data_IF_219351811896
#
_entry.id   IF_219351811896
#
_cell.length_a   1.000
_cell.length_b   1.000
_cell.length_c   1.000
_cell.angle_alpha   90.00
_cell.angle_beta   90.00
_cell.angle_gamma   90.00
#
_symmetry.space_group_name_H-M   'P 1'
#
loop_
_entity.id
_entity.type
_entity.pdbx_description
1 polymer ?
#
# COMPACT_ATOMS: atom_id res chain seq x y z
N UNK A 1 17.49 8.95 16.73
CA UNK A 1 16.05 8.83 16.65
C UNK A 1 15.48 9.94 15.26
N UNK A 2 15.00 10.94 15.98
CA UNK A 2 14.40 12.39 15.22
C UNK A 2 15.71 12.58 13.69
N UNK A 3 16.88 12.57 13.85
CA UNK A 3 17.50 12.90 12.60
C UNK A 3 17.77 11.96 11.67
N UNK A 4 17.82 10.69 12.09
CA UNK A 4 17.79 9.70 11.60
C UNK A 4 16.80 9.41 10.43
N UNK A 5 15.28 9.66 11.08
CA UNK A 5 14.12 9.79 10.71
C UNK A 5 14.17 11.02 9.42
N UNK A 6 14.54 12.18 10.00
CA UNK A 6 14.47 13.07 8.92
C UNK A 6 15.18 12.99 7.57
N UNK A 7 16.62 12.18 7.56
CA UNK A 7 17.38 12.30 6.95
C UNK A 7 16.86 10.77 5.93
N UNK A 8 16.49 9.65 6.63
CA UNK A 8 15.50 9.11 5.31
C UNK A 8 14.29 9.55 4.77
N UNK A 9 13.69 10.23 5.34
CA UNK A 9 12.63 11.09 4.64
C UNK A 9 13.05 11.92 3.26
N UNK A 10 13.93 12.56 3.61
CA UNK A 10 14.81 13.21 2.68
C UNK A 10 14.99 12.29 1.28
N UNK A 11 15.44 11.22 1.29
CA UNK A 11 15.67 10.23 0.28
C UNK A 11 14.81 9.96 -0.22
N UNK A 12 13.78 9.80 0.54
CA UNK A 12 12.05 9.05 -0.11
C UNK A 12 11.68 10.72 -0.92
N UNK A 13 11.85 11.48 -0.74
CA UNK A 13 11.35 12.79 -1.49
C UNK A 13 12.20 13.04 -2.49
N UNK A 14 13.79 12.99 -2.74
CA UNK A 14 14.18 12.71 -3.71
C UNK A 14 14.09 11.47 -4.95
N UNK A 15 13.92 10.79 -3.84
CA UNK A 15 13.44 9.52 -4.99
C UNK A 15 12.12 9.86 -6.20
N UNK A 16 11.24 10.38 -4.93
CA UNK A 16 9.91 10.75 -6.06
C UNK A 16 10.10 11.56 -6.65
N UNK A 17 10.90 12.53 -6.51
CA UNK A 17 11.03 13.64 -7.49
C UNK A 17 11.84 13.24 -8.70
N UNK A 18 12.92 12.33 -8.66
CA UNK A 18 13.65 11.77 -9.27
C UNK A 18 12.50 10.81 -10.32
N UNK A 19 11.94 10.07 -9.47
CA UNK A 19 10.94 9.20 -10.76
C UNK A 19 9.55 10.11 -11.39
N UNK A 20 9.17 11.03 -11.14
CA UNK A 20 8.45 12.24 -11.78
C UNK A 20 9.22 12.69 -12.84
N UNK A 21 10.28 13.23 -12.53
CA UNK A 21 10.76 14.09 -13.88
C UNK A 21 11.45 12.77 -14.60
N UNK A 22 11.91 11.99 -14.00
CA UNK A 22 12.50 10.87 -15.50
C UNK A 22 11.27 10.36 -16.00
N UNK A 23 10.22 10.39 -15.61
CA UNK A 23 9.29 10.24 -16.27
C UNK A 23 8.45 10.91 -17.29
N UNK A 24 8.79 12.17 -17.17
CA UNK A 24 8.36 13.33 -17.67
C UNK A 24 6.95 13.50 -17.16
N UNK A 25 6.65 13.03 -16.16
CA UNK A 25 5.17 13.11 -15.46
C UNK A 25 4.38 14.29 -14.83
N UNK A 26 3.35 14.65 -15.06
CA UNK A 26 2.98 15.59 -14.72
C UNK A 26 2.45 15.78 -12.72
N UNK A 27 2.64 14.77 -12.61
CA UNK A 27 2.50 14.62 -10.82
C UNK A 27 2.49 13.20 -10.54
N UNK A 28 1.37 12.87 -9.35
CA UNK A 28 1.40 11.83 -9.00
C UNK A 28 -0.08 11.52 -8.57
N UNK A 29 -0.54 10.08 -8.90
CA UNK A 29 -2.12 9.53 -8.36
C UNK A 29 -1.86 8.98 -7.27
N UNK A 30 -2.38 9.01 -5.65
CA UNK A 30 -2.51 7.57 -5.14
C UNK A 30 -3.95 7.46 -4.52
N UNK A 31 -4.16 5.66 -4.27
CA UNK A 31 -5.05 5.63 -3.82
C UNK A 31 -5.31 5.71 -1.89
N UNK A 32 -6.33 6.57 -1.57
CA UNK A 32 -6.52 6.89 -0.31
C UNK A 32 -7.60 5.91 0.48
N UNK A 33 -7.14 5.04 1.30
CA UNK A 33 -8.20 4.12 1.83
C UNK A 33 -8.47 4.82 3.36
N UNK A 34 -7.87 5.90 3.96
CA UNK A 34 -7.79 5.98 5.15
C UNK A 34 -7.43 5.10 5.97
N UNK A 35 -6.79 4.36 5.49
CA UNK A 35 -5.66 3.59 6.11
C UNK A 35 -3.91 4.16 6.70
N UNK A 36 -3.24 3.55 7.41
CA UNK A 36 -1.68 4.74 7.74
C UNK A 36 -1.24 4.26 6.74
N UNK A 37 -0.79 3.07 5.86
CA UNK A 37 0.22 3.15 4.86
C UNK A 37 0.19 4.55 3.52
N UNK A 38 -1.96 4.31 3.25
CA UNK A 38 -1.93 5.34 2.06
C UNK A 38 -1.93 6.60 2.65
N UNK A 39 -1.87 6.69 3.86
CA UNK A 39 -1.44 8.59 4.45
C UNK A 39 -0.15 8.61 4.58
N UNK A 40 0.69 8.02 4.66
CA UNK A 40 1.83 8.39 4.80
C UNK A 40 2.87 8.15 3.36
N UNK A 41 2.03 7.29 2.87
CA UNK A 41 2.58 8.00 1.11
C UNK A 41 2.02 8.56 0.66
N UNK A 42 1.11 9.20 0.64
CA UNK A 42 0.36 10.16 -0.19
C UNK A 42 0.89 11.71 0.64
N UNK A 43 1.12 11.67 2.29
CA UNK A 43 1.99 12.36 2.76
C UNK A 43 3.16 12.55 2.61
N UNK A 44 4.47 11.70 1.78
CA UNK A 44 5.35 11.96 1.41
C UNK A 44 5.38 12.19 -0.55
N UNK A 45 4.29 11.99 -0.87
CA UNK A 45 3.97 12.35 -2.22
C UNK A 45 3.95 13.88 -2.08
N UNK A 46 2.86 14.22 -1.30
CA UNK A 46 2.53 15.61 -1.19
C UNK A 46 3.96 16.48 -0.88
N UNK A 47 4.98 15.68 0.12
CA UNK A 47 5.99 16.86 0.57
C UNK A 47 6.99 16.82 -0.65
N UNK A 48 7.25 16.19 -1.63
CA UNK A 48 8.11 15.52 -2.86
C UNK A 48 8.17 16.52 -3.96
N UNK A 49 6.44 16.66 -4.15
CA UNK A 49 6.20 17.15 -5.70
C UNK A 49 5.51 18.27 -5.50
N UNK A 50 5.14 18.86 -4.27
CA UNK A 50 4.14 20.02 -3.94
C UNK A 50 2.87 19.12 -4.22
N UNK A 51 1.93 19.49 -2.89
CA UNK A 51 0.31 19.18 -2.95
C UNK A 51 -0.73 19.33 -4.03
N UNK A 52 -0.40 20.19 -5.18
CA UNK A 52 -1.03 20.25 -5.78
C UNK A 52 -0.36 19.33 -7.29
N UNK A 53 0.48 18.52 -7.09
CA UNK A 53 1.26 17.84 -8.28
C UNK A 53 0.33 16.84 -7.39
N UNK A 54 -0.61 16.26 -6.32
CA UNK A 54 -1.10 15.60 -5.80
C UNK A 54 -2.88 14.91 -5.75
N UNK A 55 -3.02 13.77 -6.67
CA UNK A 55 -4.09 13.59 -6.33
C UNK A 55 -4.94 12.29 -5.43
N UNK A 56 -5.48 12.42 -4.57
CA UNK A 56 -5.78 11.32 -3.75
C UNK A 56 -7.13 10.55 -4.48
N UNK A 57 -7.52 9.26 -4.78
CA UNK A 57 -8.29 8.63 -4.94
C UNK A 57 -8.87 7.94 -4.30
N UNK A 58 -9.97 7.82 -3.61
CA UNK A 58 -10.35 7.00 -2.53
C UNK A 58 -11.83 6.36 -3.84
N UNK A 59 -11.39 4.92 -3.23
CA UNK A 59 -12.49 4.18 -4.01
C UNK A 59 -13.08 3.25 -3.89
N UNK A 60 -14.48 3.44 -3.02
CA UNK A 60 -15.26 2.92 -2.28
C UNK A 60 -16.01 1.65 -2.94
N UNK A 61 -16.20 0.71 -2.11
CA UNK A 61 -17.26 -0.35 -2.42
C UNK A 61 -18.51 -0.40 -1.51
N UNK A 62 -19.58 -1.27 -1.48
CA UNK A 62 -20.40 -1.82 -0.43
C UNK A 62 -20.10 -2.40 1.02
N UNK A 63 -18.55 -2.87 1.19
CA UNK A 63 -17.91 -3.27 2.34
C UNK A 63 -16.85 -1.85 3.17
N UNK A 64 -16.92 -0.57 2.24
CA UNK A 64 -16.62 0.58 2.76
C UNK A 64 -17.05 1.30 3.41
N UNK A 65 -16.20 1.64 5.28
CA UNK A 65 -17.09 1.78 6.08
C UNK A 65 -17.28 3.49 6.06
N UNK A 66 -17.98 4.50 6.54
CA UNK A 66 -18.42 5.94 6.05
C UNK A 66 -16.79 6.38 7.05
N UNK A 67 -16.38 5.72 7.94
CA UNK A 67 -15.39 6.53 8.89
C UNK A 67 -14.38 5.94 7.89
N UNK A 68 -13.74 5.13 7.25
CA UNK A 68 -12.77 5.14 5.80
C UNK A 68 -12.92 6.28 4.90
N UNK A 69 -14.07 7.04 4.73
CA UNK A 69 -14.08 7.62 3.55
C UNK A 69 -13.92 8.85 4.45
N UNK A 70 -14.48 9.53 5.41
CA UNK A 70 -14.09 11.26 6.51
C UNK A 70 -12.72 10.50 6.34
N UNK A 71 -12.27 9.57 7.20
CA UNK A 71 -10.57 9.78 7.37
C UNK A 71 -9.75 10.08 6.05
N UNK A 72 -10.22 9.59 5.04
CA UNK A 72 -9.55 9.67 3.34
C UNK A 72 -9.53 11.46 3.43
N UNK A 73 -10.61 11.93 3.49
CA UNK A 73 -11.28 12.89 2.94
C UNK A 73 -10.46 13.80 4.00
N UNK A 74 -10.44 13.62 4.98
CA UNK A 74 -9.98 14.54 6.47
C UNK A 74 -8.17 14.58 5.93
N UNK A 75 -7.43 13.15 6.02
CA UNK A 75 -6.04 13.33 5.28
C UNK A 75 -5.79 14.16 4.23
N UNK A 76 -6.53 14.16 3.14
CA UNK A 76 -6.68 14.59 1.90
C UNK A 76 -6.35 16.54 2.08
N UNK A 77 -7.63 16.48 3.02
CA UNK A 77 -7.69 17.90 3.16
C UNK A 77 -6.36 18.69 4.38
N UNK A 78 -6.03 17.63 5.26
CA UNK A 78 -4.82 18.08 6.23
C UNK A 78 -3.69 18.46 5.85
N UNK A 79 -3.39 17.41 4.11
CA UNK A 79 -1.57 17.93 3.37
C UNK A 79 -2.15 18.69 1.95
N UNK A 80 -3.64 19.12 2.25
CA UNK A 80 -3.73 20.10 1.12
C UNK A 80 -3.81 19.09 -0.40
N UNK A 81 -3.87 18.07 -0.44
CA UNK A 81 -3.91 17.52 -1.92
C UNK A 81 -5.21 17.21 -2.66
N UNK A 82 -5.61 17.33 -3.93
CA UNK A 82 -6.95 17.06 -4.60
C UNK A 82 -7.47 15.65 -4.10
N UNK A 83 -8.58 15.82 -3.16
CA UNK A 83 -9.67 14.66 -2.81
C UNK A 83 -10.98 14.29 -4.18
N UNK A 84 -10.67 13.16 -4.67
CA UNK A 84 -11.72 12.20 -5.78
C UNK A 84 -12.10 10.99 -5.33
N UNK A 85 -13.64 11.05 -5.07
CA UNK A 85 -14.67 9.91 -4.80
C UNK A 85 -14.74 9.27 -5.76
N UNK A 86 -14.48 7.77 -5.89
CA UNK A 86 -14.66 7.07 -7.48
C UNK A 86 -15.20 5.84 -7.30
N UNK A 87 -16.73 5.42 -6.57
CA UNK A 87 -17.32 4.06 -6.44
C UNK A 87 -16.69 3.15 -7.56
N UNK A 88 -16.26 1.86 -7.03
CA UNK A 88 -16.11 0.65 -7.72
C UNK A 88 -16.87 -0.32 -7.99
N UNK A 89 -18.03 -0.29 -6.94
CA UNK A 89 -19.50 -0.94 -7.52
C UNK A 89 -19.98 -1.29 -8.32
N UNK A 90 -20.04 -0.18 -9.47
CA UNK A 90 -20.74 -1.16 -10.71
C UNK A 90 -19.63 -2.37 -11.36
N UNK A 91 -18.32 -2.05 -11.07
CA UNK A 91 -17.01 -2.87 -11.54
C UNK A 91 -17.79 -3.81 -11.63
N UNK A 92 -17.80 -3.94 -9.88
CA UNK A 92 -18.06 -5.46 -9.04
C UNK A 92 -19.15 -6.01 -9.25
N UNK A 93 -20.01 -5.22 -9.42
CA UNK A 93 -21.47 -5.61 -9.88
C UNK A 93 -21.34 -6.44 -11.36
N UNK A 94 -20.60 -5.95 -12.08
CA UNK A 94 -20.43 -6.78 -13.20
C UNK A 94 -18.88 -8.19 -12.87
N UNK A 95 -18.92 -8.29 -12.01
CA UNK A 95 -17.51 -9.41 -11.65
C UNK A 95 -18.52 -10.58 -11.26
N UNK A 96 -19.49 -9.76 -9.93
CA UNK A 96 -20.85 -11.18 -9.14
C UNK A 96 -21.81 -11.60 -10.81
N UNK A 97 -21.68 -11.31 -11.96
CA UNK A 97 -22.56 -12.23 -13.13
C UNK A 97 -21.60 -12.82 -13.55
N UNK A 98 -20.39 -13.41 -13.32
CA UNK A 98 -19.51 -14.27 -13.89
C UNK A 98 -19.42 -15.86 -12.63
N UNK A 99 -20.24 -16.48 -13.35
CA UNK A 99 -19.95 -17.95 -11.74
C UNK A 99 -18.16 -18.09 -11.62
N UNK A 100 -18.14 -18.25 -10.34
CA UNK A 100 -16.61 -18.66 -9.80
C UNK A 100 -16.09 -17.46 -9.04
N UNK A 101 -16.29 -16.33 -9.81
CA UNK A 101 -15.42 -15.08 -9.69
C UNK A 101 -15.56 -14.48 -8.35
N UNK A 102 -16.77 -14.89 -7.72
CA UNK A 102 -16.91 -14.02 -6.84
C UNK A 102 -17.20 -14.69 -5.35
N UNK A 103 -16.99 -16.36 -5.98
CA UNK A 103 -17.54 -17.55 -4.84
C UNK A 103 -17.32 -17.59 -2.91
N UNK A 104 -16.19 -16.28 -2.93
CA UNK A 104 -15.58 -16.68 -1.66
C UNK A 104 -14.98 -14.85 -1.40
N UNK A 105 -14.84 -14.18 -0.04
CA UNK A 105 -14.35 -13.20 -0.01
C UNK A 105 -12.89 -12.66 -0.53
N UNK A 106 -12.17 -14.01 -0.56
CA UNK A 106 -10.87 -13.94 -0.81
C UNK A 106 -10.47 -13.69 -2.38
N UNK A 107 -11.47 -14.00 -3.55
CA UNK A 107 -11.12 -13.87 -4.49
C UNK A 107 -12.15 -13.02 -5.34
N UNK A 108 -13.49 -11.79 -4.33
CA UNK A 108 -14.25 -11.08 -4.35
C UNK A 108 -13.11 -9.63 -4.40
N UNK A 109 -12.17 -10.34 -2.98
CA UNK A 109 -11.62 -8.97 -2.35
C UNK A 109 -10.32 -8.65 -3.21
N UNK A 110 -9.71 -9.92 -4.25
CA UNK A 110 -8.41 -9.86 -5.37
C UNK A 110 -9.38 -8.98 -6.09
N UNK A 111 -9.99 -8.86 -6.72
CA UNK A 111 -10.88 -8.34 -7.79
C UNK A 111 -11.32 -7.17 -7.79
N UNK A 112 -11.42 -6.56 -6.17
CA UNK A 112 -11.23 -5.37 -5.74
C UNK A 112 -10.29 -4.79 -5.85
N UNK A 113 -9.20 -5.11 -5.13
CA UNK A 113 -7.71 -4.37 -5.29
C UNK A 113 -7.28 -4.05 -6.92
N UNK A 114 -7.73 -5.11 -7.89
CA UNK A 114 -7.63 -4.77 -9.05
C UNK A 114 -8.12 -4.05 -10.08
N UNK A 115 -9.48 -3.95 -9.60
CA UNK A 115 -10.31 -2.34 -9.92
C UNK A 115 -9.94 -1.13 -9.19
N UNK A 116 -9.23 -1.52 -8.25
CA UNK A 116 -8.63 0.10 -7.71
C UNK A 116 -7.58 0.48 -8.44
N UNK A 117 -6.29 -0.28 -8.69
CA UNK A 117 -5.46 -0.56 -9.40
C UNK A 117 -5.69 -0.06 -10.88
N UNK A 118 -6.50 -0.83 -11.43
CA UNK A 118 -6.85 -0.32 -12.77
C UNK A 118 -7.20 1.01 -13.19
N UNK A 119 -8.17 1.59 -11.62
CA UNK A 119 -9.02 3.12 -12.09
C UNK A 119 -7.31 3.57 -11.91
N UNK A 120 -6.91 3.63 -10.89
CA UNK A 120 -5.54 4.31 -10.85
C UNK A 120 -4.57 4.66 -12.22
N UNK A 121 -4.72 3.94 -12.63
CA UNK A 121 -3.64 3.65 -13.53
C UNK A 121 -4.57 4.24 -14.93
N UNK A 122 -5.78 4.50 -14.90
CA UNK A 122 -6.56 4.77 -16.11
C UNK A 122 -6.39 6.17 -15.62
N UNK A 123 -6.56 6.89 -14.62
CA UNK A 123 -6.48 8.14 -14.00
C UNK A 123 -4.82 9.04 -14.44
N UNK A 124 -4.11 8.06 -13.78
CA UNK A 124 -2.43 8.08 -14.46
C UNK A 124 -2.33 8.33 -16.00
N UNK A 125 -2.47 7.48 -16.38
CA UNK A 125 -2.40 7.67 -17.86
C UNK A 125 -3.34 8.84 -18.60
N UNK A 126 -4.46 8.74 -18.18
CA UNK A 126 -5.33 10.19 -18.56
C UNK A 126 -4.32 11.71 -18.66
N UNK A 127 -3.87 11.74 -17.30
CA UNK A 127 -3.34 13.05 -16.58
C UNK A 127 -1.94 13.03 -16.77
N UNK A 128 -1.14 12.06 -17.47
CA UNK A 128 0.45 11.76 -17.13
C UNK A 128 0.59 11.96 -15.98
N UNK A 129 0.33 11.34 -15.14
CA UNK A 129 0.93 10.92 -14.00
C UNK A 129 1.39 9.46 -13.38
N UNK A 130 2.06 9.41 -12.07
CA UNK A 130 2.54 8.41 -12.00
C UNK A 130 1.54 7.66 -10.57
N UNK A 131 1.49 6.21 -10.41
CA UNK A 131 0.66 5.59 -9.69
C UNK A 131 1.52 5.47 -8.40
N UNK A 132 1.36 6.10 -7.63
CA UNK A 132 2.00 6.15 -5.56
C UNK A 132 1.33 4.28 -5.36
N UNK A 133 2.31 3.71 -4.91
CA UNK A 133 1.87 2.96 -4.49
C UNK A 133 2.32 2.56 -2.94
N UNK A 134 1.34 1.67 -2.01
CA UNK A 134 1.52 2.01 -0.83
C UNK A 134 1.47 0.27 0.15
N UNK A 135 2.27 -0.14 -0.15
CA UNK A 135 3.04 -1.36 0.08
C UNK A 135 3.76 -1.13 1.23
N UNK A 136 4.00 -1.55 2.45
CA UNK A 136 5.21 -1.46 3.09
C UNK A 136 5.87 -2.79 3.10
N UNK A 137 7.17 -2.68 3.89
CA UNK A 137 8.53 -3.64 3.82
C UNK A 137 7.41 -4.88 4.73
N UNK A 138 6.96 -5.05 5.67
CA UNK A 138 6.09 -6.21 6.00
C UNK A 138 5.45 -6.63 4.90
N UNK A 139 4.26 -6.02 4.77
CA UNK A 139 3.50 -6.69 3.65
C UNK A 139 3.85 -7.47 2.44
N UNK A 140 5.53 -6.58 2.03
CA UNK A 140 5.95 -6.99 0.59
C UNK A 140 6.43 -8.27 0.69
N UNK A 141 7.58 -8.33 2.19
CA UNK A 141 8.15 -9.30 2.53
C UNK A 141 7.11 -10.78 2.70
N UNK A 142 5.90 -10.47 3.55
CA UNK A 142 4.85 -11.44 3.36
C UNK A 142 4.21 -11.91 2.52
N UNK A 143 4.00 -11.14 1.17
CA UNK A 143 3.49 -11.19 -0.05
C UNK A 143 1.82 -10.82 0.11
N UNK A 144 1.33 -10.10 1.50
CA UNK A 144 0.16 -10.08 1.75
C UNK A 144 0.04 -9.16 1.34
N UNK A 145 -0.89 -8.91 0.05
CA UNK A 145 -1.02 -8.35 -1.04
C UNK A 145 -1.59 -8.96 -2.03
N UNK A 146 -2.82 -8.05 -3.09
CA UNK A 146 -3.54 -8.68 -4.18
C UNK A 146 -1.77 -8.69 -5.51
N UNK A 147 -1.67 -9.56 -6.24
CA UNK A 147 -0.44 -9.70 -6.98
C UNK A 147 -1.04 -8.79 -8.34
N UNK A 148 -0.56 -7.67 -9.33
CA UNK A 148 -1.16 -7.18 -9.75
C UNK A 148 -2.49 -6.09 -9.30
N UNK A 149 -2.44 -5.51 -7.77
CA UNK A 149 -3.67 -4.80 -7.14
C UNK A 149 -3.03 -3.63 -6.43
N UNK A 150 -3.11 -3.65 -5.33
CA UNK A 150 -2.79 -2.89 -4.25
C UNK A 150 -1.12 -2.51 -4.71
N UNK A 151 -0.17 -3.41 -4.68
CA UNK A 151 0.95 -3.26 -5.34
C UNK A 151 1.64 -3.24 -6.36
N UNK A 152 0.91 -3.16 -7.43
CA UNK A 152 1.22 -2.66 -8.01
C UNK A 152 1.28 -0.78 -8.80
N UNK A 153 2.30 -0.22 -8.99
CA UNK A 153 2.65 1.10 -8.59
C UNK A 153 4.12 1.57 -9.80
N UNK A 154 4.52 2.43 -10.37
CA UNK A 154 5.34 3.11 -10.34
C UNK A 154 6.64 3.70 -9.20
N UNK A 155 5.84 4.46 -8.72
CA UNK A 155 6.72 4.25 -7.31
C UNK A 155 6.02 3.96 -5.65
N UNK A 156 6.96 3.16 -5.18
CA UNK A 156 6.96 2.40 -3.80
C UNK A 156 7.39 3.49 -2.68
N UNK A 157 6.82 4.60 -1.87
CA UNK A 157 7.92 5.57 -1.25
C UNK A 157 8.15 4.82 0.16
N UNK A 158 7.50 3.74 0.47
CA UNK A 158 7.30 3.26 1.88
C UNK A 158 7.68 1.52 2.11
N UNK A 159 8.26 1.11 0.90
CA UNK A 159 8.56 0.02 0.74
C UNK A 159 9.21 -1.06 1.45
N UNK A 160 10.05 0.02 2.30
CA UNK A 160 11.31 0.04 2.76
C UNK A 160 11.29 0.12 4.22
N UNK A 161 10.30 0.49 4.36
CA UNK A 161 9.58 0.86 6.22
C UNK A 161 8.72 -0.70 6.48
N UNK A 162 9.20 -1.02 7.82
CA UNK A 162 8.46 -2.22 8.11
C UNK A 162 7.01 -1.37 9.17
N UNK A 163 6.09 -2.09 9.40
CA UNK A 163 4.74 -1.78 10.08
C UNK A 163 5.13 -0.78 11.02
N UNK A 164 5.57 -1.07 11.80
CA UNK A 164 6.30 -0.07 13.03
C UNK A 164 7.02 0.82 12.83
N UNK A 165 7.50 0.79 11.80
CA UNK A 165 8.29 2.06 11.24
C UNK A 165 6.96 3.22 10.27
N UNK A 166 6.21 2.74 9.30
CA UNK A 166 4.99 3.23 8.97
C UNK A 166 4.13 3.78 10.37
N UNK A 167 4.03 3.81 11.10
CA UNK A 167 3.26 4.37 12.52
C UNK A 167 4.29 5.53 13.08
N UNK A 168 5.54 4.86 13.09
CA UNK A 168 6.45 6.19 13.76
C UNK A 168 6.70 7.56 12.74
N UNK A 169 7.09 6.72 11.64
CA UNK A 169 6.91 7.83 10.22
C UNK A 169 5.49 8.75 10.12
N UNK A 170 4.79 8.05 10.36
CA UNK A 170 2.91 9.08 10.30
C UNK A 170 2.75 9.80 11.60
N UNK A 171 3.51 9.63 13.10
CA UNK A 171 3.47 10.46 14.10
C UNK A 171 4.53 11.73 13.60
N UNK A 172 5.42 11.34 12.79
CA UNK A 172 6.95 12.66 12.37
C UNK A 172 6.48 13.14 11.74
N UNK A 173 5.27 12.66 10.42
CA UNK A 173 4.84 13.74 9.79
C UNK A 173 3.43 14.44 10.05
N UNK A 174 2.86 14.13 11.36
CA UNK A 174 1.35 14.66 11.60
C UNK A 174 0.22 13.95 11.23
N UNK A 175 0.15 12.85 10.49
CA UNK A 175 -1.04 12.21 10.35
C UNK A 175 -2.21 12.40 11.65
N UNK A 176 -2.69 12.34 11.30
CA UNK A 176 -4.39 12.89 11.99
C UNK A 176 -4.28 11.07 12.62
N UNK A 177 -4.31 11.56 14.14
CA UNK A 177 -4.27 10.50 15.45
C UNK A 177 -5.81 9.26 15.19
N UNK A 178 -6.74 9.84 14.44
CA UNK A 178 -7.78 8.53 14.47
C UNK A 178 -7.32 7.69 13.45
N UNK A 179 -6.14 7.94 12.15
CA UNK A 179 -6.18 7.04 11.18
C UNK A 179 -4.63 6.40 12.35
N UNK A 180 -3.96 7.21 12.93
CA UNK A 180 -2.74 6.43 13.39
C UNK A 180 -2.80 5.29 14.74
N UNK A 181 -4.14 5.24 15.36
CA UNK A 181 -4.79 4.68 16.44
C UNK A 181 -5.74 3.56 15.63
N UNK A 182 -6.02 3.45 14.41
CA UNK A 182 -6.59 2.49 13.71
C UNK A 182 -6.19 1.27 13.42
N UNK A 183 -6.88 0.16 13.98
CA UNK A 183 -6.07 -1.39 13.34
C UNK A 183 -6.04 -1.60 11.94
N UNK A 184 -4.65 -2.28 11.59
CA UNK A 184 -4.71 -2.43 10.09
C UNK A 184 -5.51 -3.03 9.69
N UNK A 185 -6.16 -2.99 8.37
CA UNK A 185 -6.96 -3.75 7.62
C UNK A 185 -6.96 -3.72 6.18
N UNK A 186 -6.55 -4.73 5.29
CA UNK A 186 -7.63 -4.27 3.81
C UNK A 186 -8.23 -3.90 2.83
N UNK A 187 -9.46 -3.67 4.05
CA UNK A 187 -11.11 -3.40 3.81
C UNK A 187 -11.73 -4.16 2.68
N UNK A 188 -11.04 -5.53 2.41
CA UNK A 188 -11.64 -6.50 1.55
C UNK A 188 -13.33 -7.32 1.47
N UNK A 189 -13.29 -7.08 3.16
CA UNK A 189 -14.67 -7.80 3.27
C UNK A 189 -14.78 -7.23 5.12
N UNK A 190 -15.80 -7.18 5.42
CA UNK A 190 -16.62 -6.79 6.53
C UNK A 190 -16.06 -7.52 7.63
N UNK A 191 -15.43 -6.79 8.85
CA UNK A 191 -14.80 -7.29 10.32
C UNK A 191 -13.48 -8.05 9.68
N UNK A 192 -12.63 -7.56 8.49
CA UNK A 192 -11.43 -8.15 8.20
C UNK A 192 -9.97 -7.35 8.86
N UNK A 193 -9.53 -8.15 9.54
CA UNK A 193 -8.92 -7.33 10.69
C UNK A 193 -6.69 -8.01 9.85
N UNK A 194 -5.73 -7.55 9.87
CA UNK A 194 -4.30 -8.25 9.47
C UNK A 194 -3.99 -9.01 10.16
N UNK A 195 -4.09 -8.66 11.41
CA UNK A 195 -3.38 -9.17 12.54
C UNK A 195 -4.38 -10.65 12.58
N UNK A 196 -5.64 -11.02 12.50
CA UNK A 196 -6.27 -11.92 12.25
C UNK A 196 -6.09 -12.76 11.60
N UNK A 197 -5.92 -12.05 10.34
CA UNK A 197 -5.97 -13.17 8.66
C UNK A 197 -4.16 -13.95 9.09
N UNK A 198 -3.13 -13.06 9.98
CA UNK A 198 -1.66 -13.09 9.99
C UNK A 198 -1.59 -14.11 11.11
N UNK A 199 -2.54 -13.89 12.24
CA UNK A 199 -2.06 -14.79 13.13
C UNK A 199 -1.14 -14.40 14.42
N UNK A 200 -0.63 -13.40 14.17
CA UNK A 200 0.51 -12.61 15.09
C UNK A 200 0.22 -10.99 14.58
N UNK A 201 0.85 -10.40 15.74
CA UNK A 201 0.87 -9.25 15.57
C UNK A 201 1.96 -8.30 14.26
N UNK A 202 2.06 -6.97 14.35
CA UNK A 202 2.94 -6.27 13.26
C UNK A 202 4.26 -6.25 13.82
N UNK A 203 4.50 -6.38 15.38
CA UNK A 203 5.78 -5.94 16.01
C UNK A 203 6.42 -7.48 15.99
N UNK A 204 5.60 -8.45 16.12
CA UNK A 204 6.28 -9.68 16.21
C UNK A 204 6.77 -10.30 14.85
N UNK A 205 6.13 -9.92 13.83
CA UNK A 205 6.16 -10.14 12.48
C UNK A 205 7.49 -9.21 12.17
N UNK A 206 7.54 -8.11 12.41
CA UNK A 206 8.61 -7.08 12.04
C UNK A 206 9.57 -7.28 12.62
N UNK A 207 9.74 -7.72 14.10
CA UNK A 207 10.92 -8.19 14.71
C UNK A 207 11.73 -9.68 14.24
N UNK A 208 10.29 -10.60 13.62
CA UNK A 208 10.55 -11.70 13.09
C UNK A 208 11.39 -11.74 11.90
N UNK A 209 10.75 -10.64 11.31
CA UNK A 209 11.82 -10.51 9.57
C UNK A 209 12.87 -9.56 9.64
N UNK A 210 13.22 -8.96 10.85
CA UNK A 210 14.73 -8.15 11.19
C UNK A 210 15.57 -9.49 11.52
N UNK A 211 15.52 -10.05 12.23
CA UNK A 211 16.13 -11.43 13.06
C UNK A 211 16.43 -12.38 11.64
N UNK A 212 15.68 -12.83 10.74
CA UNK A 212 15.78 -13.37 9.94
C UNK A 212 16.46 -12.88 8.62
N UNK A 213 16.14 -11.82 8.52
CA UNK A 213 17.30 -10.64 7.83
C UNK A 213 18.67 -10.99 8.14
N UNK A 214 19.04 -10.25 9.35
CA UNK A 214 20.63 -10.45 10.17
C UNK A 214 20.95 -12.22 10.17
N UNK A 215 20.07 -13.07 9.74
CA UNK A 215 20.46 -14.19 10.46
C UNK A 215 20.78 -15.11 8.73
N UNK A 216 20.46 -14.08 7.81
CA UNK A 216 20.30 -14.93 6.74
C UNK A 216 19.33 -15.95 6.20
N UNK A 217 18.53 -15.36 6.49
CA UNK A 217 17.04 -16.07 6.26
C UNK A 217 16.89 -17.71 6.94
N UNK A 218 17.69 -17.55 8.22
CA UNK A 218 17.16 -18.88 9.03
C UNK A 218 16.83 -18.50 10.24
N UNK A 219 15.72 -19.58 10.13
CA UNK A 219 14.40 -19.49 11.48
C UNK A 219 15.35 -19.90 12.61
N UNK A 220 15.24 -19.45 13.80
CA UNK A 220 15.91 -19.49 14.75
C UNK A 220 14.95 -19.96 16.08
N UNK A 221 13.42 -19.79 15.69
CA UNK A 221 12.24 -19.53 16.72
C UNK A 221 11.15 -20.09 15.74
N UNK A 222 9.95 -20.88 16.41
CA UNK A 222 8.73 -20.71 16.10
C UNK A 222 8.17 -20.17 15.13
N UNK A 223 8.16 -18.50 15.37
CA UNK A 223 7.07 -17.20 14.60
C UNK A 223 8.23 -17.00 13.61
N UNK A 224 9.78 -17.09 14.10
CA UNK A 224 10.30 -16.63 12.69
C UNK A 224 10.26 -17.52 11.63
N UNK A 225 9.74 -19.37 12.02
CA UNK A 225 9.82 -20.42 11.02
C UNK A 225 8.44 -20.26 10.04
N UNK A 226 7.42 -19.41 10.49
CA UNK A 226 5.68 -19.42 10.11
C UNK A 226 6.29 -17.77 9.65
N UNK A 227 7.09 -17.07 9.77
CA UNK A 227 7.02 -15.83 9.32
C UNK A 227 7.78 -16.07 7.86
N UNK A 228 9.13 -16.87 7.63
CA UNK A 228 10.14 -17.81 6.75
C UNK A 228 9.02 -18.11 5.42
N UNK A 229 8.44 -19.10 6.41
CA UNK A 229 7.12 -20.27 5.22
C UNK A 229 6.30 -18.80 4.42
N UNK A 230 5.36 -18.07 5.30
CA UNK A 230 4.89 -16.76 4.27
C UNK A 230 5.63 -16.15 3.17
N UNK A 231 7.29 -15.71 3.60
CA UNK A 231 7.93 -15.30 2.65
C UNK A 231 8.25 -16.42 1.76
N UNK A 232 8.78 -17.33 2.15
CA UNK A 232 9.08 -18.14 0.84
C UNK A 232 7.70 -18.69 -0.31
N UNK A 233 6.38 -18.50 0.24
CA UNK A 233 5.89 -18.84 -0.60
C UNK A 233 5.06 -17.82 -1.00
N UNK A 234 4.96 -16.55 -0.90
CA UNK A 234 5.03 -15.61 -1.52
C UNK A 234 6.12 -14.86 -2.49
N UNK A 235 6.97 -15.63 -2.91
CA UNK A 235 8.21 -15.03 -3.88
C UNK A 235 7.85 -14.49 -4.80
N UNK A 236 7.23 -15.46 -5.52
CA UNK A 236 6.42 -15.39 -7.18
C UNK A 236 5.86 -13.86 -6.85
N UNK A 237 5.31 -12.84 -6.22
CA UNK A 237 4.89 -11.88 -6.08
C UNK A 237 5.85 -10.80 -6.45
N UNK A 238 6.99 -11.13 -5.85
CA UNK A 238 8.18 -10.21 -5.58
C UNK A 238 8.78 -10.33 -6.79
N UNK A 239 8.74 -11.31 -7.49
CA UNK A 239 10.07 -11.72 -8.69
C UNK A 239 9.02 -11.70 -9.99
N UNK A 240 9.95 -10.57 -11.29
CA UNK A 240 8.52 -10.19 -11.95
C UNK A 240 8.55 -11.86 -12.52
N UNK A 241 7.72 -12.31 -13.88
CA UNK A 241 7.02 -13.68 -13.98
C UNK A 241 8.60 -13.84 -14.90
N UNK A 242 8.70 -15.17 -14.53
CA UNK A 242 9.37 -16.21 -15.61
C UNK A 242 9.89 -15.71 -16.74
N UNK A 243 11.11 -15.27 -17.35
CA UNK A 243 11.44 -15.05 -19.17
C UNK A 243 12.75 -15.19 -19.34
N UNK A 244 13.19 -15.38 -20.61
CA UNK A 244 14.27 -15.86 -21.05
C UNK A 244 14.79 -14.41 -21.87
N UNK A 245 14.38 -13.36 -21.67
CA UNK A 245 15.03 -11.68 -21.66
C UNK A 245 16.37 -11.43 -20.92
N UNK A 246 17.22 -11.26 -21.45
CA UNK A 246 18.55 -11.56 -20.90
C UNK A 246 19.53 -13.04 -20.54
N UNK A 247 18.85 -14.00 -21.32
CA UNK A 247 19.39 -15.37 -21.67
C UNK A 247 20.17 -15.40 -22.91
N UNK A 248 20.42 -14.66 -23.64
CA UNK A 248 21.00 -15.03 -24.69
C UNK A 248 22.43 -14.05 -25.03
#
# INVERSE_FOLDING_TARGET
MERAIGCEMEAVDQMIRHAVWSAGASGIVVGVSGGIDSAVAAAFAARAVGPERVVGVCLPSAVTVLEDLEDAQALCRSIGIEYRELSIEPVLQAYRGYPGLTDTPYLAGNLMARTRMAILYAIANREGRLVCGTSNRTEYLLGYCTKHGDSAADIQPILHLYKTEIFAVGRAMGIVQRILEKPPSAGLWAGQTDEGELGLTYPEIDAALQSLERSGWKAGDEVEERVLRRVRASEHKRSSPPHLLGTR
#
